data_IF_763208391488
#
_entry.id   IF_763208391488
#
_cell.length_a   1.000
_cell.length_b   1.000
_cell.length_c   1.000
_cell.angle_alpha   90.00
_cell.angle_beta   90.00
_cell.angle_gamma   90.00
#
_symmetry.space_group_name_H-M   'P 1'
#
loop_
_entity.id
_entity.type
_entity.pdbx_description
1 polymer ?
#
# COMPACT_ATOMS: atom_id res chain seq x y z
N UNK A 1 -11.43 0.65 9.29
CA UNK A 1 -11.53 0.35 8.45
C UNK A 1 -10.15 1.13 8.08
N UNK A 2 -8.61 0.81 7.26
CA UNK A 2 -7.59 1.17 6.52
C UNK A 2 -7.56 0.79 5.28
N UNK A 3 -7.33 1.86 4.87
CA UNK A 3 -6.77 1.93 3.62
C UNK A 3 -5.44 1.31 2.99
N UNK A 4 -5.11 0.49 2.55
CA UNK A 4 -3.53 0.11 1.84
C UNK A 4 -3.09 0.97 0.84
N UNK A 5 -1.61 1.59 1.17
CA UNK A 5 -1.19 2.80 0.29
C UNK A 5 -0.87 2.53 -1.12
N UNK A 6 -0.55 0.90 -1.03
CA UNK A 6 -0.32 0.73 -2.31
C UNK A 6 -1.64 0.25 -3.21
N UNK A 7 -2.33 -0.42 -3.01
CA UNK A 7 -4.01 -0.84 -3.65
C UNK A 7 -5.02 0.54 -3.61
N UNK A 8 -4.71 0.73 -2.54
CA UNK A 8 -5.97 1.87 -2.61
C UNK A 8 -7.13 1.02 -2.17
N UNK A 9 -6.73 0.06 -1.57
CA UNK A 9 -8.06 -1.16 -1.42
C UNK A 9 -8.37 -0.93 0.67
N UNK A 10 -10.08 -0.96 0.54
CA UNK A 10 -9.93 -0.57 2.10
C UNK A 10 -10.23 -1.90 2.92
N UNK A 11 -9.46 -2.69 3.90
CA UNK A 11 -9.75 -3.42 4.86
C UNK A 11 -10.16 -3.23 6.16
N UNK A 12 -10.40 -4.31 7.04
CA UNK A 12 -9.96 -3.92 8.62
C UNK A 12 -8.37 -4.29 8.92
N UNK A 13 -8.47 -3.48 9.57
CA UNK A 13 -7.58 -3.19 10.51
C UNK A 13 -7.03 -4.46 11.38
N UNK A 14 -7.83 -5.28 11.71
CA UNK A 14 -7.45 -6.16 12.28
C UNK A 14 -6.77 -7.69 11.26
N UNK A 15 -7.37 -7.51 10.45
CA UNK A 15 -6.79 -8.26 8.80
C UNK A 15 -5.23 -7.36 8.81
N UNK A 16 -5.21 -6.32 8.45
CA UNK A 16 -3.93 -5.61 8.58
C UNK A 16 -2.68 -5.96 9.02
N UNK A 17 -1.79 -5.89 7.82
CA UNK A 17 -0.19 -6.25 8.46
C UNK A 17 0.62 -4.84 8.88
N UNK A 18 1.18 -4.14 9.86
CA UNK A 18 1.78 -3.15 10.46
C UNK A 18 3.03 -3.64 9.78
N UNK A 19 3.41 -2.19 9.91
CA UNK A 19 5.08 -2.06 9.25
C UNK A 19 5.84 -0.80 9.72
N UNK A 20 6.52 -0.92 10.53
CA UNK A 20 7.15 0.29 10.77
C UNK A 20 8.32 0.66 9.86
N UNK A 21 8.23 1.45 9.08
CA UNK A 21 9.13 2.56 8.07
C UNK A 21 9.30 4.01 8.49
N UNK A 22 10.51 4.15 8.60
CA UNK A 22 10.99 5.42 9.07
C UNK A 22 9.79 5.97 10.28
N UNK A 23 9.83 5.26 11.65
CA UNK A 23 9.34 5.74 12.49
C UNK A 23 7.95 5.89 12.22
N UNK A 24 7.21 5.51 11.20
CA UNK A 24 5.52 5.39 11.04
C UNK A 24 5.34 4.20 10.59
N UNK A 25 4.40 3.27 11.61
CA UNK A 25 3.88 2.67 11.27
C UNK A 25 2.70 2.83 10.22
N UNK A 26 2.44 1.61 9.26
CA UNK A 26 2.46 1.51 7.94
C UNK A 26 1.24 0.26 8.01
N UNK A 27 0.37 0.35 7.20
CA UNK A 27 -0.84 -0.75 7.37
C UNK A 27 -0.67 -1.51 5.97
N UNK A 28 -0.73 -2.84 5.90
CA UNK A 28 -1.37 -3.36 4.19
C UNK A 28 -1.83 -4.46 4.04
N UNK A 29 -2.43 -4.69 3.04
CA UNK A 29 -3.58 -5.35 3.06
C UNK A 29 -3.18 -7.13 3.01
N UNK A 30 -1.75 -7.30 2.49
CA UNK A 30 -0.89 -8.43 2.23
C UNK A 30 0.47 -7.94 1.93
N UNK A 31 0.99 -9.52 2.84
CA UNK A 31 3.10 -8.88 2.57
C UNK A 31 3.24 -8.75 1.14
N UNK A 32 2.58 -9.09 0.04
CA UNK A 32 2.96 -8.70 -1.58
C UNK A 32 2.76 -7.22 -1.46
N UNK A 33 1.72 -6.36 -0.71
CA UNK A 33 1.50 -5.11 -0.85
C UNK A 33 2.72 -4.03 -0.10
N UNK A 34 3.55 -4.94 1.08
CA UNK A 34 4.12 -4.80 2.00
C UNK A 34 5.69 -4.42 1.35
N UNK A 35 5.89 -6.03 0.19
CA UNK A 35 6.94 -6.00 -0.29
C UNK A 35 7.26 -4.99 -1.46
N UNK A 36 6.05 -4.76 -2.35
CA UNK A 36 5.63 -3.77 -3.58
C UNK A 36 6.30 -2.48 -2.90
N UNK A 37 5.27 -1.76 -1.81
CA UNK A 37 5.90 -0.54 -0.74
C UNK A 37 7.56 -0.51 -0.63
N UNK A 38 8.30 -1.57 -0.19
CA UNK A 38 9.80 -1.64 0.20
C UNK A 38 10.62 -1.46 -1.12
N UNK A 39 9.90 -2.47 -1.77
CA UNK A 39 10.87 -2.35 -3.57
C UNK A 39 10.51 -0.98 -4.23
N UNK A 40 9.88 0.08 -3.19
CA UNK A 40 10.22 1.40 -4.10
C UNK A 40 9.10 1.89 -4.79
N UNK A 41 8.11 1.07 -5.49
CA UNK A 41 7.00 0.89 -5.90
C UNK A 41 5.93 1.72 -4.86
N UNK A 42 6.01 2.85 -5.16
CA UNK A 42 4.88 3.60 -4.55
C UNK A 42 3.90 3.68 -5.84
N UNK A 43 2.83 3.34 -5.86
CA UNK A 43 2.15 3.26 -6.84
C UNK A 43 0.59 4.56 -6.47
N UNK A 44 1.41 6.05 -6.23
CA UNK A 44 0.60 7.17 -6.28
C UNK A 44 0.11 7.02 -7.37
N UNK A 45 -0.83 7.44 -7.94
CA UNK A 45 -1.91 8.08 -8.93
C UNK A 45 -1.81 6.72 -10.40
N UNK A 46 -2.99 6.05 -10.33
CA UNK A 46 -3.69 5.74 -11.36
C UNK A 46 -4.15 7.67 -12.26
N UNK A 47 -3.62 7.67 -13.29
CA UNK A 47 -3.72 8.44 -14.25
C UNK A 47 -2.41 8.87 -15.26
N UNK A 48 -2.11 7.88 -16.03
CA UNK A 48 -2.09 8.53 -17.79
C UNK A 48 -2.01 7.02 -18.47
N UNK A 49 -2.86 6.77 -18.69
CA UNK A 49 -2.79 5.81 -19.90
C UNK A 49 -3.32 6.39 -20.87
N UNK A 50 -1.68 7.30 -21.41
CA UNK A 50 -1.85 7.81 -22.78
C UNK A 50 -1.45 6.75 -23.62
N UNK A 51 -2.73 6.26 -24.02
CA UNK A 51 -3.05 5.88 -25.70
C UNK A 51 -1.81 6.51 -26.54
N UNK A 52 -1.25 5.87 -27.41
CA UNK A 52 -0.83 6.52 -28.51
C UNK A 52 -0.90 5.33 -29.82
#
# INVERSE_FOLDING_TARGET
>A
MVKDPVCGMYMDLRLAKKLEHKGKVLYFCSEECKKRYLSGSSPTNDSSQCTI
#
